data_IF_729446299029
#
_entry.id   IF_729446299029
#
_cell.length_a   1.000
_cell.length_b   1.000
_cell.length_c   1.000
_cell.angle_alpha   90.00
_cell.angle_beta   90.00
_cell.angle_gamma   90.00
#
_symmetry.space_group_name_H-M   'P 1'
#
loop_
_entity.id
_entity.type
_entity.pdbx_description
1 polymer ?
#
# COMPACT_ATOMS: atom_id res chain seq x y z
N UNK A 1 14.82 -24.19 1.22
CA UNK A 1 14.92 -24.14 -0.32
C UNK A 1 15.89 -23.92 -1.20
N UNK A 2 17.13 -24.31 -1.21
CA UNK A 2 18.20 -24.01 -1.66
C UNK A 2 18.07 -23.75 -3.13
N UNK A 3 17.46 -22.28 -3.69
CA UNK A 3 17.64 -21.89 -5.02
C UNK A 3 19.25 -22.16 -5.24
N UNK A 4 19.77 -23.39 -6.51
CA UNK A 4 21.14 -23.23 -7.41
C UNK A 4 20.82 -22.33 -8.00
N UNK A 5 22.04 -21.43 -7.97
CA UNK A 5 22.17 -19.76 -8.65
C UNK A 5 23.88 -20.75 -9.63
N UNK A 6 23.36 -21.10 -10.62
CA UNK A 6 24.20 -21.81 -11.46
C UNK A 6 25.38 -20.40 -11.19
N UNK A 7 27.12 -21.06 -10.56
CA UNK A 7 27.90 -19.98 -11.12
C UNK A 7 28.65 -20.13 -12.23
N UNK A 8 28.84 -18.45 -12.35
CA UNK A 8 29.40 -18.49 -13.97
C UNK A 8 31.22 -18.48 -13.94
N UNK A 9 31.37 -19.79 -14.38
CA UNK A 9 32.94 -19.96 -14.16
C UNK A 9 33.64 -19.53 -15.66
N UNK A 10 34.36 -19.01 -15.39
CA UNK A 10 34.96 -17.56 -16.66
C UNK A 10 35.84 -18.50 -17.77
N UNK A 11 35.58 -19.68 -17.78
CA UNK A 11 36.27 -20.51 -18.90
C UNK A 11 36.06 -21.52 -19.54
N UNK A 12 34.63 -21.54 -19.86
CA UNK A 12 34.31 -22.14 -21.11
C UNK A 12 33.44 -21.93 -21.45
N UNK A 13 33.94 -21.07 -23.02
CA UNK A 13 32.75 -19.96 -23.70
C UNK A 13 32.04 -20.74 -24.73
N UNK A 14 31.20 -21.00 -25.13
CA UNK A 14 30.49 -21.02 -26.44
C UNK A 14 30.08 -22.84 -25.90
N UNK A 15 28.95 -23.32 -25.99
CA UNK A 15 27.57 -24.05 -26.24
C UNK A 15 26.65 -24.61 -25.29
N UNK A 16 26.27 -23.87 -23.97
CA UNK A 16 25.72 -24.74 -23.18
C UNK A 16 24.41 -23.39 -22.63
N UNK A 17 24.33 -22.29 -23.11
CA UNK A 17 23.33 -21.46 -22.68
C UNK A 17 21.72 -22.05 -23.46
N UNK A 18 21.48 -23.27 -24.40
CA UNK A 18 20.13 -23.22 -24.98
C UNK A 18 19.40 -24.16 -24.67
N UNK A 19 19.47 -25.06 -23.65
CA UNK A 19 18.67 -25.96 -22.88
C UNK A 19 18.19 -25.09 -21.84
N UNK A 20 18.70 -24.64 -20.87
CA UNK A 20 18.07 -23.98 -19.48
C UNK A 20 17.30 -22.95 -20.31
N UNK A 21 17.75 -21.51 -20.74
CA UNK A 21 16.46 -20.89 -21.98
C UNK A 21 15.63 -21.22 -22.09
N UNK A 22 15.69 -22.33 -23.34
CA UNK A 22 13.99 -23.24 -23.59
C UNK A 22 13.92 -23.35 -22.53
N UNK A 23 13.75 -24.56 -21.41
CA UNK A 23 13.03 -24.84 -20.32
C UNK A 23 12.53 -23.81 -19.68
N UNK A 24 12.91 -22.71 -19.77
CA UNK A 24 12.33 -21.70 -18.38
C UNK A 24 11.72 -20.89 -19.40
N UNK A 25 12.17 -20.68 -20.92
CA UNK A 25 10.50 -20.45 -21.75
C UNK A 25 9.88 -21.04 -21.94
N UNK A 26 9.60 -22.49 -21.96
CA UNK A 26 8.50 -23.03 -21.93
C UNK A 26 7.52 -23.01 -20.85
N UNK A 27 8.72 -23.25 -19.59
CA UNK A 27 8.00 -23.35 -18.36
C UNK A 27 7.16 -22.16 -17.65
N UNK A 28 7.48 -20.78 -18.11
CA UNK A 28 6.95 -19.59 -17.45
C UNK A 28 6.31 -18.81 -19.03
N UNK A 29 6.60 -19.09 -20.13
CA UNK A 29 5.79 -19.09 -21.38
C UNK A 29 4.48 -19.59 -21.75
N UNK A 30 5.27 -20.16 -22.13
CA UNK A 30 4.43 -21.56 -23.09
C UNK A 30 3.35 -22.46 -21.88
N UNK A 31 3.75 -23.04 -20.79
CA UNK A 31 3.18 -23.95 -20.03
C UNK A 31 2.52 -23.16 -18.67
N UNK A 32 2.82 -21.56 -18.75
CA UNK A 32 1.94 -20.97 -17.79
C UNK A 32 0.20 -20.71 -17.69
N UNK A 33 -0.02 -21.34 -16.64
CA UNK A 33 -1.65 -21.51 -16.91
C UNK A 33 -2.46 -20.33 -16.44
N UNK A 34 -1.67 -19.20 -16.19
CA UNK A 34 -2.00 -17.68 -16.24
C UNK A 34 -1.27 -16.88 -16.91
N UNK A 35 -1.74 -16.49 -18.39
CA UNK A 35 -0.76 -15.72 -19.74
C UNK A 35 -0.55 -14.38 -18.76
N UNK A 36 0.33 -13.61 -18.67
CA UNK A 36 0.54 -12.39 -17.94
C UNK A 36 -0.34 -11.39 -17.94
N UNK A 37 -0.92 -10.95 -19.14
CA UNK A 37 -2.31 -10.38 -19.10
C UNK A 37 -3.13 -10.89 -18.17
N UNK A 38 -3.38 -11.99 -17.79
CA UNK A 38 -4.83 -12.77 -17.27
C UNK A 38 -4.19 -11.90 -15.70
N UNK A 39 -2.83 -12.24 -15.37
CA UNK A 39 -2.10 -11.74 -14.06
C UNK A 39 -2.10 -10.49 -14.17
N UNK A 40 -1.97 -9.20 -15.02
CA UNK A 40 -1.86 -8.10 -14.60
C UNK A 40 -3.24 -7.65 -14.31
N UNK A 41 -4.02 -7.82 -15.13
CA UNK A 41 -5.98 -7.47 -15.30
C UNK A 41 -6.12 -7.74 -13.95
N UNK A 42 -5.64 -8.67 -13.32
CA UNK A 42 -6.30 -9.28 -11.98
C UNK A 42 -5.85 -8.21 -10.60
N UNK A 43 -4.26 -8.02 -10.95
CA UNK A 43 -3.79 -7.64 -10.22
C UNK A 43 -4.85 -6.04 -10.23
N UNK A 44 -4.29 -5.08 -11.70
CA UNK A 44 -5.51 -4.21 -11.92
C UNK A 44 -6.42 -3.88 -11.05
N UNK A 45 -7.39 -4.77 -11.28
CA UNK A 45 -8.99 -4.81 -10.42
C UNK A 45 -8.35 -5.23 -8.88
N UNK A 46 -7.86 -5.80 -8.46
CA UNK A 46 -7.32 -6.03 -6.70
C UNK A 46 -6.49 -4.66 -6.18
N UNK A 47 -6.23 -3.95 -7.11
CA UNK A 47 -5.59 -2.36 -6.82
C UNK A 47 -6.58 -1.56 -6.67
N UNK A 48 -7.31 -1.62 -7.88
CA UNK A 48 -8.69 -0.60 -8.24
C UNK A 48 -9.45 -0.55 -7.15
N UNK A 49 -9.33 -1.93 -6.30
CA UNK A 49 -11.08 -2.01 -4.82
C UNK A 49 -9.65 -1.49 -3.82
N UNK A 50 -8.25 -1.60 -3.37
CA UNK A 50 -7.52 -1.11 -2.58
C UNK A 50 -7.74 0.20 -2.40
N UNK A 51 -7.49 0.81 -3.62
CA UNK A 51 -7.47 2.23 -3.91
C UNK A 51 -8.39 3.00 -3.13
N UNK A 52 -10.12 1.88 -3.61
CA UNK A 52 -11.29 2.34 -3.00
C UNK A 52 -11.29 2.53 -1.91
N UNK A 53 -11.21 1.40 -0.98
CA UNK A 53 -11.13 1.18 0.04
C UNK A 53 -10.51 2.45 0.80
N UNK A 54 -9.21 2.36 0.57
CA UNK A 54 -8.07 3.88 1.31
C UNK A 54 -8.72 4.98 0.90
N UNK A 55 -9.46 5.45 0.16
CA UNK A 55 -10.16 6.63 -0.09
C UNK A 55 -11.27 6.71 0.88
N UNK A 56 -12.22 5.81 1.08
CA UNK A 56 -13.04 5.85 2.07
C UNK A 56 -12.67 5.94 3.62
N UNK A 57 -11.45 5.35 3.92
CA UNK A 57 -11.12 5.93 4.56
C UNK A 57 -10.18 6.66 5.51
N UNK A 58 -9.96 7.23 4.69
CA UNK A 58 -9.18 8.94 4.68
C UNK A 58 -10.06 9.64 4.45
N UNK A 59 -11.48 9.85 4.22
CA UNK A 59 -12.66 10.57 4.53
C UNK A 59 -13.15 10.11 5.55
N UNK A 60 -13.45 8.86 6.12
CA UNK A 60 -14.08 8.83 7.56
C UNK A 60 -12.86 9.40 8.63
N UNK A 61 -11.74 9.15 8.42
CA UNK A 61 -10.51 9.94 9.19
C UNK A 61 -10.97 11.28 9.03
N UNK A 62 -10.92 11.85 7.82
CA UNK A 62 -10.74 13.65 8.19
C UNK A 62 -12.42 14.12 8.83
N UNK A 63 -13.34 13.68 8.75
CA UNK A 63 -14.66 13.62 9.05
C UNK A 63 -14.48 13.42 10.46
N UNK A 64 -13.94 12.14 11.12
CA UNK A 64 -13.65 12.29 12.64
C UNK A 64 -12.68 13.02 13.29
N UNK A 65 -11.93 13.29 12.71
CA UNK A 65 -10.84 14.88 12.71
C UNK A 65 -11.44 15.97 13.00
N UNK A 66 -12.31 16.12 11.95
CA UNK A 66 -13.02 17.34 12.15
C UNK A 66 -13.81 17.89 12.86
N UNK A 67 -14.80 16.73 13.36
CA UNK A 67 -15.78 16.46 14.64
C UNK A 67 -14.91 16.69 15.95
N UNK A 68 -13.87 16.04 15.91
CA UNK A 68 -12.77 16.04 17.12
C UNK A 68 -12.59 17.42 17.29
N UNK A 69 -11.63 17.85 16.37
CA UNK A 69 -11.54 19.27 16.05
C UNK A 69 -12.73 20.65 16.74
N UNK A 70 -13.95 20.19 15.95
CA UNK A 70 -15.14 21.77 16.37
C UNK A 70 -15.56 20.89 18.08
N UNK A 71 -15.30 19.72 18.42
CA UNK A 71 -15.34 19.56 19.56
C UNK A 71 -14.60 19.90 20.47
N UNK A 72 -13.56 19.98 20.37
CA UNK A 72 -12.52 20.40 21.54
C UNK A 72 -12.34 22.30 20.91
N UNK A 73 -12.64 22.64 19.91
CA UNK A 73 -12.55 23.92 19.81
C UNK A 73 -13.33 24.58 20.71
N UNK A 74 -15.39 23.84 20.85
CA UNK A 74 -15.78 23.78 21.67
C UNK A 74 -15.85 24.47 22.92
N UNK A 75 -15.06 23.10 23.54
CA UNK A 75 -14.74 22.98 25.10
C UNK A 75 -13.98 23.74 25.87
N UNK A 76 -12.73 24.34 24.76
CA UNK A 76 -12.00 25.45 24.77
C UNK A 76 -12.52 27.06 25.07
N UNK A 77 -13.47 26.77 24.26
CA UNK A 77 -14.23 27.95 24.08
C UNK A 77 -15.06 28.39 25.75
N UNK A 78 -15.84 27.08 26.49
CA UNK A 78 -16.25 27.15 27.24
C UNK A 78 -15.13 27.48 28.13
N UNK A 79 -14.27 26.83 28.21
CA UNK A 79 -12.87 26.61 29.44
C UNK A 79 -13.03 28.26 29.37
N UNK A 80 -12.55 28.86 28.68
CA UNK A 80 -12.18 30.31 28.53
C UNK A 80 -13.36 31.19 29.10
N UNK A 81 -14.25 31.00 28.43
CA UNK A 81 -15.55 31.68 29.03
C UNK A 81 -15.88 31.62 30.83
N UNK A 82 -15.46 30.47 31.48
CA UNK A 82 -15.61 30.25 33.19
C UNK A 82 -14.04 31.02 33.26
N UNK A 83 -13.53 31.02 32.76
CA UNK A 83 -12.30 31.40 33.37
C UNK A 83 -12.05 33.13 33.34
N UNK A 84 -12.98 33.85 32.39
CA UNK A 84 -13.04 35.32 32.20
C UNK A 84 -14.42 35.62 33.46
N UNK A 85 -15.27 34.54 33.32
CA UNK A 85 -16.08 34.90 34.42
C UNK A 85 -16.18 35.01 36.38
N UNK A 86 -14.75 33.91 36.32
CA UNK A 86 -14.25 34.03 37.69
C UNK A 86 -13.43 35.57 38.18
N UNK A 87 -12.46 36.42 37.60
CA UNK A 87 -11.65 37.30 37.44
C UNK A 87 -12.38 38.25 37.54
N UNK A 88 -14.13 38.88 37.74
CA UNK A 88 -14.66 39.82 37.59
C UNK A 88 -15.78 40.17 39.15
N UNK A 89 -14.98 39.25 39.77
CA UNK A 89 -15.87 38.76 40.75
C UNK A 89 -15.55 39.52 41.71
N UNK A 90 -13.48 40.08 41.72
CA UNK A 90 -13.02 40.99 42.71
C UNK A 90 -12.76 42.27 42.48
N UNK A 91 -13.87 43.62 42.92
CA UNK A 91 -14.25 44.68 42.92
C UNK A 91 -15.01 45.09 44.03
#
# INVERSE_FOLDING_TARGET
>A
MNVLICPVDERVNVLMLSPCRRLSSIAFSDMNPFPGRLLRNRRAVQLERVLGELRELEEQQRQFASENAAENARRKDKDLDAAVSEDDDEL
#
